data_IF_032597242536
#
_entry.id   IF_032597242536
#
_cell.length_a   1.000
_cell.length_b   1.000
_cell.length_c   1.000
_cell.angle_alpha   90.00
_cell.angle_beta   90.00
_cell.angle_gamma   90.00
#
_symmetry.space_group_name_H-M   'P 1'
#
loop_
_entity.id
_entity.type
_entity.pdbx_description
1 polymer ?
#
# COMPACT_ATOMS: atom_id res chain seq x y z
N UNK A 1 11.15 -14.26 -11.52
CA UNK A 1 9.91 -14.13 -10.31
C UNK A 1 9.03 -13.14 -10.87
N UNK A 2 7.95 -14.20 -10.33
CA UNK A 2 6.52 -12.93 -11.02
C UNK A 2 6.37 -11.71 -10.28
N UNK A 3 6.40 -10.23 -10.69
CA UNK A 3 5.94 -9.27 -10.24
C UNK A 3 5.16 -8.96 -9.11
N UNK A 4 4.25 -9.93 -9.05
CA UNK A 4 2.97 -9.73 -8.35
C UNK A 4 3.52 -10.74 -7.31
N UNK A 5 4.44 -11.20 -6.82
CA UNK A 5 4.82 -12.18 -6.25
C UNK A 5 5.92 -10.94 -5.09
N UNK A 6 6.53 -10.54 -5.91
CA UNK A 6 7.58 -9.10 -5.47
C UNK A 6 6.90 -8.23 -5.03
N UNK A 7 5.84 -7.70 -5.55
CA UNK A 7 5.07 -6.89 -4.84
C UNK A 7 4.42 -6.81 -3.32
N UNK A 8 4.11 -8.30 -3.38
CA UNK A 8 3.30 -9.14 -2.55
C UNK A 8 4.00 -8.98 -1.04
N UNK A 9 5.58 -9.41 -1.66
CA UNK A 9 6.48 -9.48 -0.21
C UNK A 9 6.72 -8.15 0.40
N UNK A 10 6.87 -7.12 -0.51
CA UNK A 10 7.08 -5.58 -0.21
C UNK A 10 5.84 -5.53 0.58
N UNK A 11 4.61 -5.77 -0.13
CA UNK A 11 3.45 -5.29 1.05
C UNK A 11 3.77 -5.52 2.63
N UNK A 12 4.33 -6.91 2.27
CA UNK A 12 4.63 -7.91 3.67
C UNK A 12 5.40 -7.03 4.52
N UNK A 13 6.48 -6.99 3.64
CA UNK A 13 7.44 -5.53 4.69
C UNK A 13 7.23 -4.57 5.55
N UNK A 14 6.61 -3.98 4.23
CA UNK A 14 6.44 -2.63 4.83
C UNK A 14 5.52 -2.54 6.02
N UNK A 15 4.37 -3.71 6.10
CA UNK A 15 3.27 -3.93 6.90
C UNK A 15 3.77 -4.28 8.19
N UNK A 16 4.88 -5.16 8.20
CA UNK A 16 5.78 -5.35 9.26
C UNK A 16 6.70 -4.11 9.91
N UNK A 17 7.01 -3.71 9.01
CA UNK A 17 7.96 -2.24 9.65
C UNK A 17 7.24 -1.41 9.88
N UNK A 18 5.95 -1.28 9.64
CA UNK A 18 4.79 0.09 10.05
C UNK A 18 4.37 -0.74 11.54
N UNK A 19 3.91 -2.01 11.92
CA UNK A 19 3.58 -2.88 13.11
C UNK A 19 5.10 -2.68 13.92
N UNK A 20 6.31 -2.68 13.41
CA UNK A 20 7.12 -2.61 14.77
C UNK A 20 7.27 -1.04 14.94
N UNK A 21 6.90 0.09 14.20
CA UNK A 21 6.81 1.00 14.22
C UNK A 21 6.03 1.64 15.59
N UNK A 22 4.54 1.18 15.24
CA UNK A 22 3.22 1.10 16.26
C UNK A 22 3.92 0.32 17.53
N UNK A 23 4.41 -0.78 17.74
CA UNK A 23 4.16 -1.50 18.84
C UNK A 23 5.49 -0.76 19.86
N UNK A 24 6.12 -0.17 18.69
CA UNK A 24 7.17 0.74 19.57
C UNK A 24 6.87 1.84 20.17
N UNK A 25 6.45 2.78 19.87
CA UNK A 25 5.66 4.10 20.25
C UNK A 25 4.54 3.02 21.36
N UNK A 26 3.78 2.53 21.25
CA UNK A 26 2.87 2.09 22.13
C UNK A 26 3.61 1.26 23.75
N UNK A 27 4.90 0.96 23.22
CA UNK A 27 5.39 -0.05 24.58
C UNK A 27 6.39 0.61 24.93
N UNK A 28 6.41 2.34 24.58
CA UNK A 28 7.10 3.08 25.44
C UNK A 28 8.64 3.58 25.12
N UNK A 29 9.08 3.11 24.10
CA UNK A 29 10.27 2.75 23.42
C UNK A 29 10.82 4.82 22.87
N UNK A 30 9.73 5.80 23.00
CA UNK A 30 9.33 6.66 22.45
C UNK A 30 9.54 7.41 24.19
N UNK A 31 10.55 8.38 24.08
CA UNK A 31 10.51 9.41 25.46
C UNK A 31 10.46 10.66 25.42
N UNK A 32 10.56 11.12 24.18
CA UNK A 32 10.15 12.33 23.64
C UNK A 32 9.29 12.67 22.52
N UNK A 33 9.32 14.30 22.70
CA UNK A 33 8.54 14.79 21.27
C UNK A 33 8.98 14.14 20.09
N UNK A 34 10.14 14.96 19.58
CA UNK A 34 10.93 14.77 18.68
C UNK A 34 10.68 13.47 18.06
N UNK A 35 11.21 12.72 19.21
CA UNK A 35 11.24 10.96 19.05
C UNK A 35 9.80 10.28 18.12
N UNK A 36 8.59 11.20 18.74
CA UNK A 36 7.34 10.51 18.64
C UNK A 36 7.18 11.24 17.30
N UNK A 37 7.53 12.43 16.72
CA UNK A 37 6.81 12.76 15.80
C UNK A 37 7.87 12.17 14.47
N UNK A 38 9.33 11.91 14.34
CA UNK A 38 9.80 11.01 13.88
C UNK A 38 8.95 9.72 13.84
N UNK A 39 8.88 9.19 14.52
CA UNK A 39 8.49 8.03 14.35
C UNK A 39 6.85 7.83 13.71
N UNK A 40 5.79 8.94 13.99
CA UNK A 40 4.95 8.99 13.32
C UNK A 40 5.29 9.35 12.30
N UNK A 41 5.75 10.37 11.73
CA UNK A 41 6.61 10.44 9.86
C UNK A 41 6.26 8.96 9.42
N UNK A 42 7.52 8.30 10.25
CA UNK A 42 7.47 6.81 9.36
C UNK A 42 6.34 5.97 9.15
N UNK A 43 5.65 6.00 10.23
CA UNK A 43 4.31 5.30 9.83
C UNK A 43 3.54 5.87 8.90
N UNK A 44 3.12 7.39 8.76
CA UNK A 44 2.83 7.60 7.92
C UNK A 44 2.95 7.63 6.22
N UNK A 45 4.48 7.16 6.12
CA UNK A 45 5.11 7.18 5.07
C UNK A 45 4.65 5.79 4.78
N UNK A 46 5.00 4.48 5.56
CA UNK A 46 4.63 3.30 5.39
C UNK A 46 2.99 3.03 5.63
N UNK A 47 2.27 3.98 5.70
CA UNK A 47 0.77 3.57 5.60
C UNK A 47 0.48 4.28 4.10
N UNK A 48 1.09 5.51 3.44
CA UNK A 48 0.71 5.78 2.39
C UNK A 48 1.64 5.10 1.21
N UNK A 49 2.36 4.85 1.07
CA UNK A 49 3.38 3.70 0.52
C UNK A 49 2.06 2.49 -0.02
N UNK A 50 1.99 1.84 0.66
CA UNK A 50 0.99 0.44 1.24
C UNK A 50 -0.44 1.04 0.87
N UNK A 51 -0.81 2.00 1.02
CA UNK A 51 -2.40 2.42 0.01
C UNK A 51 -1.70 2.67 -1.35
N UNK A 52 -0.72 3.46 -1.48
CA UNK A 52 -0.51 3.43 -3.13
C UNK A 52 -0.13 2.17 -3.96
N UNK A 53 0.39 1.02 -3.55
CA UNK A 53 0.48 -0.46 -3.69
C UNK A 53 -0.87 -0.70 -3.96
N UNK A 54 -2.04 -0.75 -3.07
CA UNK A 54 -3.13 -0.91 -2.61
C UNK A 54 -3.98 -0.32 -4.09
N UNK A 55 -3.16 0.55 -4.31
CA UNK A 55 -4.44 1.40 -4.94
C UNK A 55 -3.73 0.96 -7.00
N UNK A 56 -2.26 0.97 -6.72
CA UNK A 56 -1.94 0.54 -8.36
C UNK A 56 -2.53 -0.98 -8.54
N UNK A 57 -2.59 -2.22 -7.51
CA UNK A 57 -3.15 -3.05 -7.71
C UNK A 57 -4.64 -3.28 -8.22
N UNK A 58 -5.40 -2.13 -7.69
CA UNK A 58 -6.85 -2.35 -8.07
C UNK A 58 -6.53 -1.46 -9.16
N UNK A 59 -5.94 -0.55 -9.55
CA UNK A 59 -5.62 -0.46 -10.85
C UNK A 59 -5.54 -1.54 -12.39
N UNK A 60 -4.56 -2.33 -11.64
CA UNK A 60 -4.15 -3.35 -12.94
C UNK A 60 -5.30 -4.53 -13.44
N UNK A 61 -6.29 -4.78 -11.79
CA UNK A 61 -7.35 -5.67 -11.56
C UNK A 61 -8.58 -5.12 -12.46
N UNK A 62 -8.68 -3.56 -12.25
CA UNK A 62 -10.03 -2.84 -13.35
C UNK A 62 -9.10 -2.72 -14.62
N UNK A 63 -8.04 -2.45 -14.88
CA UNK A 63 -7.93 -2.56 -16.13
C UNK A 63 -7.44 -3.95 -16.83
N UNK A 64 -7.57 -5.31 -16.55
CA UNK A 64 -7.81 -6.14 -16.89
C UNK A 64 -9.03 -6.50 -17.07
N UNK A 65 -10.00 -6.01 -16.08
CA UNK A 65 -11.77 -6.50 -16.33
C UNK A 65 -12.20 -5.94 -17.50
N UNK A 66 -11.21 -4.37 -17.54
CA UNK A 66 -12.13 -3.11 -18.53
C UNK A 66 -11.41 -3.47 -19.90
N UNK A 67 -10.33 -4.74 -20.25
CA UNK A 67 -9.83 -5.35 -21.62
C UNK A 67 -10.78 -6.58 -21.93
N UNK A 68 -11.45 -6.86 -20.87
CA UNK A 68 -12.34 -8.19 -21.35
C UNK A 68 -13.45 -7.58 -21.81
N UNK A 69 -13.99 -6.41 -20.76
CA UNK A 69 -15.36 -5.61 -20.65
C UNK A 69 -15.37 -5.38 -22.56
N UNK A 70 -14.08 -4.16 -22.92
CA UNK A 70 -14.16 -3.53 -24.06
C UNK A 70 -14.48 -4.15 -24.86
N UNK A 71 -13.70 -5.31 -24.98
CA UNK A 71 -13.91 -6.26 -26.39
C UNK A 71 -15.56 -6.68 -26.50
N UNK A 72 -16.29 -6.76 -25.55
CA UNK A 72 -17.58 -6.78 -25.70
C UNK A 72 -18.70 -5.82 -26.24
N UNK A 73 -17.86 -4.70 -25.43
CA UNK A 73 -18.92 -3.07 -25.73
C UNK A 73 -17.71 -2.46 -26.09
N UNK A 74 -17.25 -1.82 -26.32
CA UNK A 74 -17.08 -0.89 -26.24
C UNK A 74 -18.17 0.43 -26.20
N UNK A 75 -18.12 0.05 -25.88
CA UNK A 75 -18.81 0.91 -26.01
C UNK A 75 -19.11 1.76 -24.98
N UNK A 76 -19.19 1.17 -25.06
CA UNK A 76 -19.40 2.48 -24.65
C UNK A 76 -19.21 2.41 -23.77
N UNK A 77 -18.95 3.02 -24.01
CA UNK A 77 -18.52 3.65 -23.20
C UNK A 77 -18.70 4.60 -22.67
N UNK A 78 -18.52 4.33 -23.17
CA UNK A 78 -18.41 5.27 -22.90
C UNK A 78 -19.48 5.71 -22.92
N UNK A 79 -19.65 5.41 -23.40
CA UNK A 79 -19.72 5.98 -22.99
C UNK A 79 -20.65 6.02 -22.61
#
# INVERSE_FOLDING_TARGET
MDPLVVVAKLQKVLQQNLQRIGDTMITGGVDNMEKYQYMLGQARSYQYALQEISNLLKQKEQENEQGNVIDIGKGNSKT
#
